data_IF_584700455707
#
_entry.id   IF_584700455707
#
_cell.length_a   1.000
_cell.length_b   1.000
_cell.length_c   1.000
_cell.angle_alpha   90.00
_cell.angle_beta   90.00
_cell.angle_gamma   90.00
#
_symmetry.space_group_name_H-M   'P 1'
#
loop_
_entity.id
_entity.type
_entity.pdbx_description
1 polymer ?
#
# COMPACT_ATOMS: atom_id res chain seq x y z
N UNK A 1 1.10 -15.88 6.81
CA UNK A 1 0.74 -14.65 7.01
C UNK A 1 2.24 -13.84 7.68
N UNK A 2 3.13 -13.55 8.43
CA UNK A 2 4.36 -13.16 9.41
C UNK A 2 5.39 -13.08 8.50
N UNK A 3 5.68 -13.34 6.98
CA UNK A 3 6.44 -12.93 5.98
C UNK A 3 6.30 -11.81 5.36
N UNK A 4 5.03 -11.89 5.29
CA UNK A 4 4.30 -10.22 4.73
C UNK A 4 4.64 -8.98 5.30
N UNK A 5 4.22 -8.97 7.02
CA UNK A 5 4.46 -8.53 7.47
C UNK A 5 6.16 -7.61 7.57
N UNK A 6 6.81 -8.67 7.57
CA UNK A 6 8.25 -8.24 7.77
C UNK A 6 8.26 -7.48 6.42
N UNK A 7 8.11 -8.46 5.55
CA UNK A 7 8.34 -7.54 3.93
C UNK A 7 7.36 -5.76 4.29
N UNK A 8 6.33 -5.77 4.44
CA UNK A 8 5.68 -4.54 4.84
C UNK A 8 6.60 -3.71 6.01
N UNK A 9 7.22 -3.86 6.18
CA UNK A 9 7.91 -3.43 7.55
C UNK A 9 9.16 -2.81 6.66
N UNK A 10 9.74 -2.99 5.90
CA UNK A 10 10.73 -2.45 5.21
C UNK A 10 10.15 -1.24 4.33
N UNK A 11 9.23 -0.74 4.21
CA UNK A 11 8.63 0.52 3.77
C UNK A 11 8.74 0.66 2.34
N UNK A 12 9.33 -0.58 1.51
CA UNK A 12 9.53 -0.37 0.16
C UNK A 12 8.21 -0.89 -0.74
N UNK A 13 7.34 -1.64 -0.04
CA UNK A 13 5.87 -2.09 -0.44
C UNK A 13 4.74 -1.41 -0.49
N UNK A 14 4.06 -1.18 -1.82
CA UNK A 14 2.72 -0.56 -1.28
C UNK A 14 1.80 -1.50 -0.74
N UNK A 15 0.68 -0.98 -0.01
CA UNK A 15 -0.48 -1.98 0.28
C UNK A 15 -0.97 -2.85 -1.09
N UNK A 16 -1.33 -2.09 -2.14
CA UNK A 16 -2.16 -2.78 -3.01
C UNK A 16 -0.99 -4.00 -3.75
N UNK A 17 0.89 -3.85 -3.85
CA UNK A 17 1.61 -4.54 -3.69
C UNK A 17 1.62 -5.57 -2.67
N UNK A 18 1.32 -6.19 -1.74
CA UNK A 18 1.22 -6.49 -0.52
C UNK A 18 -0.04 -7.35 -0.75
N UNK A 19 -0.94 -6.76 -1.31
CA UNK A 19 -2.07 -7.82 -1.33
C UNK A 19 -2.28 -8.51 -2.48
N UNK A 20 -1.27 -8.40 -3.69
CA UNK A 20 -0.92 -9.18 -4.33
C UNK A 20 -0.38 -10.62 -4.30
N UNK A 21 0.86 -9.96 -3.28
CA UNK A 21 1.82 -11.03 -2.90
C UNK A 21 1.25 -11.84 -1.80
N UNK A 22 0.14 -11.64 -1.10
CA UNK A 22 -0.63 -12.24 -0.39
C UNK A 22 -1.28 -13.17 -1.08
N UNK A 23 -2.05 -12.83 -2.08
CA UNK A 23 -2.68 -13.92 -2.96
C UNK A 23 -2.13 -14.79 -3.79
N UNK A 24 -0.66 -14.60 -4.70
CA UNK A 24 0.42 -15.31 -5.05
C UNK A 24 0.67 -16.67 -3.79
N UNK A 25 0.94 -16.22 -2.52
CA UNK A 25 0.86 -16.72 -1.57
C UNK A 25 -0.09 -17.63 -0.98
N UNK A 26 -1.11 -17.96 -2.10
CA UNK A 26 -2.33 -18.79 -1.23
C UNK A 26 -3.41 -17.89 -0.39
N UNK A 27 -3.30 -16.70 -0.25
CA UNK A 27 -4.14 -16.03 1.08
C UNK A 27 -5.13 -15.76 0.33
N UNK A 28 -6.45 -15.69 0.63
CA UNK A 28 -7.60 -15.68 -0.12
C UNK A 28 -8.77 -15.42 1.04
N UNK A 29 -9.59 -14.86 0.02
CA UNK A 29 -10.77 -14.34 1.25
C UNK A 29 -11.40 -15.03 1.45
N UNK A 30 -12.71 -15.54 2.43
CA UNK A 30 -13.67 -16.57 2.17
C UNK A 30 -14.17 -17.15 0.55
N UNK A 31 -14.50 -16.15 -0.06
CA UNK A 31 -15.05 -16.14 -0.98
C UNK A 31 -13.93 -16.54 -2.31
N UNK A 32 -13.04 -16.76 -1.83
CA UNK A 32 -11.46 -16.76 -2.69
C UNK A 32 -10.85 -16.27 -3.63
N UNK A 33 -11.49 -14.81 -3.48
CA UNK A 33 -10.59 -14.15 -3.95
C UNK A 33 -9.73 -13.17 -3.48
N UNK A 34 -8.96 -12.10 -4.09
CA UNK A 34 -8.19 -11.45 -3.42
C UNK A 34 -8.31 -10.08 -2.29
N UNK A 35 -7.52 -10.27 -1.16
CA UNK A 35 -8.06 -9.56 -0.18
C UNK A 35 -7.68 -8.22 -0.25
N UNK A 36 -8.93 -7.36 -0.54
CA UNK A 36 -9.21 -6.05 -0.61
C UNK A 36 -8.24 -5.18 -0.02
N UNK A 37 -7.67 -3.99 -0.12
CA UNK A 37 -6.52 -2.79 -0.22
C UNK A 37 -7.03 -2.50 1.19
N UNK A 38 -8.18 -2.22 1.97
CA UNK A 38 -9.03 -1.81 3.11
C UNK A 38 -8.92 -2.91 4.08
N UNK A 39 -8.73 -3.95 3.67
CA UNK A 39 -8.55 -5.18 4.99
C UNK A 39 -7.63 -5.49 4.99
N UNK A 40 -6.73 -5.41 3.73
CA UNK A 40 -4.95 -5.24 4.49
C UNK A 40 -4.39 -4.13 5.16
N UNK A 41 -4.98 -3.38 5.10
CA UNK A 41 -4.87 -1.87 6.72
C UNK A 41 -5.22 -2.43 7.77
N UNK A 42 -6.63 -2.91 7.43
CA UNK A 42 -7.19 -2.79 9.14
C UNK A 42 -5.95 -4.10 9.75
N UNK A 43 -5.90 -5.39 8.73
CA UNK A 43 -4.84 -6.40 9.29
C UNK A 43 -3.62 -5.48 9.66
N UNK A 44 -2.64 -4.65 9.09
CA UNK A 44 -1.53 -4.46 9.28
C UNK A 44 -1.90 -3.34 10.51
N UNK A 45 -2.82 -2.94 11.08
CA UNK A 45 -2.76 -1.72 11.98
C UNK A 45 -3.47 -3.18 13.14
N UNK A 46 -3.71 -4.31 12.97
CA UNK A 46 -4.32 -4.99 14.41
C UNK A 46 -3.31 -5.56 15.21
N UNK A 47 -3.57 -5.15 16.56
CA UNK A 47 -2.49 -5.38 17.91
C UNK A 47 -2.55 -7.13 18.24
N UNK A 48 -3.18 -7.99 16.85
CA UNK A 48 -3.53 -9.43 17.73
C UNK A 48 -2.17 -10.10 16.97
N UNK A 49 -1.11 -9.32 16.29
CA UNK A 49 0.06 -9.98 15.90
C UNK A 49 0.84 -10.14 16.86
N UNK A 50 0.96 -9.17 17.64
CA UNK A 50 2.10 -8.75 18.78
C UNK A 50 0.94 -9.42 19.90
N UNK A 51 0.62 -10.27 20.11
CA UNK A 51 -0.15 -11.14 21.38
C UNK A 51 -1.16 -10.62 22.25
N UNK A 52 -1.42 -8.95 21.46
CA UNK A 52 -2.83 -8.24 21.95
C UNK A 52 -3.91 -7.89 21.45
N UNK A 53 -4.74 -8.12 22.26
CA UNK A 53 -6.15 -8.21 21.68
C UNK A 53 -7.29 -6.34 21.77
N UNK A 54 -8.15 -5.66 21.25
CA UNK A 54 -8.94 -4.45 21.67
C UNK A 54 -10.01 -5.90 22.02
N UNK A 55 -10.06 -5.39 23.53
CA UNK A 55 -11.88 -5.16 24.05
C UNK A 55 -12.56 -4.14 24.12
N UNK A 56 -14.07 -3.18 23.94
CA UNK A 56 -13.95 -1.84 24.30
C UNK A 56 -13.36 -1.30 24.32
N UNK A 57 -12.51 -1.44 23.54
CA UNK A 57 -11.42 0.59 23.44
C UNK A 57 -10.75 -0.29 23.95
N UNK A 58 -10.34 -0.92 25.05
CA UNK A 58 -9.24 -1.12 25.51
C UNK A 58 -7.99 -2.12 25.18
N UNK A 59 -6.84 -2.32 25.47
CA UNK A 59 -5.98 -3.03 24.58
C UNK A 59 -5.32 -4.36 26.12
N UNK A 60 -5.57 -5.36 25.90
CA UNK A 60 -5.75 -7.02 26.56
C UNK A 60 -4.71 -7.37 26.13
N UNK A 61 -3.63 -7.78 27.32
CA UNK A 61 -2.59 -8.67 26.38
C UNK A 61 -3.35 -10.35 26.47
N UNK A 62 -3.27 -10.97 25.57
CA UNK A 62 -3.61 -12.18 24.45
C UNK A 62 -2.97 -13.21 25.28
N UNK A 63 -3.69 -14.27 25.12
CA UNK A 63 -3.01 -15.37 25.59
C UNK A 63 -2.24 -16.41 24.46
N UNK A 64 -2.32 -15.87 23.12
CA UNK A 64 -1.61 -16.55 22.23
C UNK A 64 -0.25 -15.75 21.76
N UNK A 65 0.93 -16.96 21.15
CA UNK A 65 2.15 -16.67 20.60
C UNK A 65 2.27 -15.39 19.39
N UNK A 66 3.14 -14.42 19.93
CA UNK A 66 2.85 -13.39 18.82
C UNK A 66 3.58 -13.96 17.58
N UNK A 67 2.99 -13.15 16.68
CA UNK A 67 3.49 -13.44 15.04
C UNK A 67 4.74 -12.70 14.93
N UNK A 68 4.78 -11.46 15.08
CA UNK A 68 5.82 -10.44 14.89
C UNK A 68 5.87 -9.78 16.49
N UNK A 69 7.25 -9.36 16.31
CA UNK A 69 8.11 -8.40 17.88
C UNK A 69 6.94 -7.16 17.73
N UNK A 70 7.32 -6.79 18.71
CA UNK A 70 6.87 -5.39 19.10
C UNK A 70 7.37 -3.81 18.17
N UNK A 71 8.67 -4.44 17.78
CA UNK A 71 9.56 -3.39 17.10
C UNK A 71 9.17 -3.48 15.24
N UNK A 72 8.88 -4.57 15.26
CA UNK A 72 8.83 -4.66 13.07
C UNK A 72 6.93 -4.02 13.27
N UNK A 73 6.26 -4.29 14.34
CA UNK A 73 4.69 -3.57 14.39
C UNK A 73 5.21 -2.45 14.63
N UNK A 74 5.62 -2.12 15.33
CA UNK A 74 5.52 -0.52 15.16
C UNK A 74 6.32 0.58 14.43
N UNK A 75 7.62 -0.34 13.79
CA UNK A 75 7.70 -0.07 12.29
C UNK A 75 6.87 -0.26 10.90
N UNK A 76 6.22 -1.34 11.23
CA UNK A 76 4.66 -1.07 10.12
C UNK A 76 3.81 -0.17 10.53
N UNK A 77 3.42 0.58 11.73
CA UNK A 77 2.68 1.80 12.14
C UNK A 77 3.07 3.21 11.41
N UNK A 78 4.78 3.17 11.71
CA UNK A 78 5.33 3.93 11.36
C UNK A 78 5.08 4.50 9.59
N UNK A 79 5.38 3.14 8.84
CA UNK A 79 5.20 3.23 7.34
C UNK A 79 3.50 3.82 7.33
N UNK A 80 2.79 3.31 8.26
CA UNK A 80 1.28 3.28 7.90
C UNK A 80 0.75 4.89 8.10
N UNK A 81 1.65 5.63 9.18
CA UNK A 81 1.19 6.93 9.20
C UNK A 81 1.94 7.78 8.50
N UNK A 82 3.22 7.10 7.89
CA UNK A 82 3.88 7.99 7.08
C UNK A 82 3.52 8.45 5.65
N UNK A 83 3.47 9.71 5.15
CA UNK A 83 3.03 9.75 4.02
C UNK A 83 3.88 9.35 2.85
N UNK A 84 5.03 8.00 2.89
CA UNK A 84 5.91 7.92 2.57
C UNK A 84 5.42 6.39 1.21
N UNK A 85 4.22 5.78 1.34
CA UNK A 85 4.06 5.03 0.49
C UNK A 85 4.60 5.03 -1.07
N UNK A 86 5.56 4.52 -1.37
CA UNK A 86 6.20 4.85 -3.01
C UNK A 86 4.91 5.01 -3.93
N UNK A 87 4.92 6.48 -4.19
CA UNK A 87 3.94 6.59 -4.94
C UNK A 87 4.74 6.00 -6.40
N UNK A 88 4.56 4.53 -6.97
CA UNK A 88 4.47 4.58 -8.22
C UNK A 88 4.25 5.40 -9.55
N UNK A 89 4.76 6.39 -10.16
CA UNK A 89 4.21 7.25 -10.98
C UNK A 89 4.18 6.43 -11.96
N UNK A 90 3.62 5.89 -12.90
CA UNK A 90 3.61 5.37 -14.18
C UNK A 90 3.65 6.43 -15.60
N UNK A 91 3.65 7.73 -15.01
CA UNK A 91 3.74 8.40 -16.28
C UNK A 91 4.98 9.13 -15.97
N UNK A 92 6.47 8.75 -16.38
CA UNK A 92 7.66 9.37 -16.10
C UNK A 92 7.33 9.75 -17.17
N UNK A 93 7.43 11.06 -17.42
CA UNK A 93 7.25 11.93 -18.54
C UNK A 93 9.03 12.39 -18.86
N UNK A 94 10.24 11.99 -19.77
CA UNK A 94 11.36 12.95 -20.08
C UNK A 94 11.61 14.51 -19.67
N UNK A 95 10.63 14.89 -19.87
CA UNK A 95 10.84 16.65 -19.61
C UNK A 95 9.88 17.04 -18.93
N UNK A 96 9.45 16.46 -18.17
CA UNK A 96 8.27 16.77 -16.83
C UNK A 96 9.24 17.76 -15.86
N UNK A 97 8.70 18.71 -15.72
CA UNK A 97 8.94 19.79 -15.13
C UNK A 97 9.81 20.85 -15.49
N UNK A 98 10.91 20.14 -16.42
CA UNK A 98 12.10 20.71 -17.09
C UNK A 98 11.17 21.96 -18.14
N UNK A 99 9.72 21.91 -18.72
CA UNK A 99 9.80 23.22 -19.79
C UNK A 99 8.70 24.23 -18.87
N UNK A 100 9.15 25.18 -19.28
CA UNK A 100 8.86 26.44 -18.45
C UNK A 100 8.47 27.10 -19.90
N UNK A 101 6.78 28.11 -19.98
CA UNK A 101 6.26 28.82 -21.09
C UNK A 101 7.26 29.97 -20.68
N UNK A 102 7.80 30.26 -21.70
CA UNK A 102 8.79 31.50 -21.64
C UNK A 102 7.31 32.65 -21.49
N UNK A 103 6.05 32.71 -21.61
CA UNK A 103 5.30 34.18 -21.76
C UNK A 103 4.45 33.93 -20.66
N UNK A 104 4.22 33.00 -19.53
CA UNK A 104 3.23 32.81 -18.51
C UNK A 104 4.21 32.65 -17.44
N UNK A 105 5.69 32.36 -17.54
CA UNK A 105 6.04 31.30 -16.71
C UNK A 105 5.87 29.68 -16.18
N UNK A 106 5.04 29.58 -16.32
CA UNK A 106 3.97 27.94 -16.13
C UNK A 106 4.94 26.80 -16.20
N UNK A 107 4.71 25.73 -15.35
CA UNK A 107 5.45 24.78 -15.94
C UNK A 107 4.62 23.68 -16.93
N UNK A 108 4.65 23.65 -18.21
CA UNK A 108 4.04 22.78 -19.11
C UNK A 108 4.22 21.26 -18.52
N UNK A 109 2.70 20.78 -18.21
CA UNK A 109 2.10 19.69 -17.98
C UNK A 109 2.39 18.62 -18.97
N UNK A 110 2.37 17.78 -18.94
CA UNK A 110 2.47 16.26 -20.35
C UNK A 110 0.46 15.84 -20.42
N UNK A 111 0.15 15.86 -21.17
CA UNK A 111 -1.10 15.33 -21.41
C UNK A 111 -1.06 13.90 -22.48
N UNK A 112 -1.53 12.50 -21.91
CA UNK A 112 -2.05 11.39 -22.65
C UNK A 112 -3.60 11.87 -23.14
N UNK A 113 -3.73 11.87 -24.94
CA UNK A 113 -5.53 11.94 -25.42
C UNK A 113 -5.30 10.68 -25.89
N UNK A 114 -6.45 9.63 -25.87
CA UNK A 114 -6.81 8.31 -26.29
C UNK A 114 -6.96 8.97 -27.78
N UNK A 115 -6.43 8.49 -28.89
CA UNK A 115 -7.24 8.53 -30.20
C UNK A 115 -7.73 7.55 -30.39
N UNK A 116 -9.15 7.87 -30.30
CA UNK A 116 -10.17 7.04 -30.63
C UNK A 116 -10.66 7.12 -32.47
N UNK A 117 -9.44 5.96 -32.92
CA UNK A 117 -9.73 6.15 -34.37
C UNK A 117 -10.94 5.30 -34.55
N UNK A 118 -12.30 5.43 -34.67
CA UNK A 118 -12.89 4.97 -35.25
C UNK A 118 -13.71 5.37 -36.58
N UNK A 119 -12.68 4.93 -37.58
CA UNK A 119 -13.03 5.24 -38.90
C UNK A 119 -13.91 4.78 -39.95
N UNK A 120 -15.61 5.15 -39.60
CA UNK A 120 -16.31 4.04 -40.58
C UNK A 120 -16.13 4.40 -42.16
N UNK A 121 -15.65 3.18 -42.70
CA UNK A 121 -16.04 3.58 -44.26
C UNK A 121 -15.81 1.61 -44.16
#
# INVERSE_FOLDING_TARGET
>A
MRKHLELYATGEYSVEKLSNMMFEAGLRTSTGGRIHKSRVHQLLKDPYYIGKNVWDGKVYQGSHEPLITQEIFDKIQLVLAGKNTPKINRHIFLFKQLLKCAECGGTVTWEIHKRNHLWAL
#
